data_IF_554067778633
#
_entry.id   IF_554067778633
#
_cell.length_a   1.000
_cell.length_b   1.000
_cell.length_c   1.000
_cell.angle_alpha   90.00
_cell.angle_beta   90.00
_cell.angle_gamma   90.00
#
_symmetry.space_group_name_H-M   'P 1'
#
loop_
_entity.id
_entity.type
_entity.pdbx_description
1 polymer ?
#
# COMPACT_ATOMS: atom_id res chain seq x y z
N UNK A 1 14.63 -4.87 -25.09
CA UNK A 1 14.32 -4.71 -23.24
C UNK A 1 13.68 -3.53 -22.84
N UNK A 2 12.68 -3.72 -21.86
CA UNK A 2 12.17 -2.76 -21.31
C UNK A 2 12.27 -1.95 -20.85
N UNK A 3 12.37 -0.32 -20.62
CA UNK A 3 13.35 0.11 -19.73
C UNK A 3 12.86 0.18 -18.83
N UNK A 4 13.06 0.37 -17.75
CA UNK A 4 12.58 0.11 -16.09
C UNK A 4 12.11 1.79 -15.94
N UNK A 5 11.22 2.16 -15.66
CA UNK A 5 10.80 3.41 -15.06
C UNK A 5 11.42 3.73 -13.63
N UNK A 6 12.17 4.94 -13.88
CA UNK A 6 12.55 5.21 -12.73
C UNK A 6 11.24 5.78 -11.73
N UNK A 7 11.54 5.84 -10.25
CA UNK A 7 10.86 6.83 -9.31
C UNK A 7 10.20 8.03 -9.73
N UNK A 8 11.01 8.54 -10.55
CA UNK A 8 10.70 10.31 -10.51
C UNK A 8 9.48 10.21 -12.21
N UNK A 9 9.88 9.17 -12.80
CA UNK A 9 9.06 8.88 -13.25
C UNK A 9 7.49 8.29 -13.20
N UNK A 10 7.51 7.42 -12.42
CA UNK A 10 6.29 7.15 -11.97
C UNK A 10 5.29 8.41 -10.76
N UNK A 11 6.17 8.84 -10.77
CA UNK A 11 5.63 9.81 -9.60
C UNK A 11 4.91 10.99 -10.51
N UNK A 12 5.79 11.50 -11.72
CA UNK A 12 5.47 12.15 -12.81
C UNK A 12 3.93 11.78 -13.64
N UNK A 13 4.10 10.54 -13.87
CA UNK A 13 2.71 9.90 -14.70
C UNK A 13 1.50 9.45 -13.66
N UNK A 14 1.88 9.81 -11.76
CA UNK A 14 0.77 9.53 -11.09
C UNK A 14 0.10 10.95 -11.35
N UNK A 15 0.91 12.40 -11.58
CA UNK A 15 0.61 13.70 -11.78
C UNK A 15 -0.42 13.98 -12.85
N UNK A 16 -0.05 13.35 -13.99
CA UNK A 16 -0.40 13.24 -15.33
C UNK A 16 -1.77 12.76 -15.27
N UNK A 17 -2.08 11.14 -14.47
CA UNK A 17 -3.25 10.76 -14.59
C UNK A 17 -4.16 11.88 -13.86
N UNK A 18 -3.58 12.50 -12.76
CA UNK A 18 -4.60 13.37 -11.71
C UNK A 18 -4.88 14.92 -12.77
N UNK A 19 -3.91 15.30 -13.52
CA UNK A 19 -4.42 15.99 -14.50
C UNK A 19 -5.33 15.86 -15.82
N UNK A 20 -5.11 14.47 -15.86
CA UNK A 20 -6.30 14.37 -16.95
C UNK A 20 -7.41 13.76 -16.25
N UNK A 21 -7.78 13.21 -14.70
CA UNK A 21 -8.85 12.84 -14.16
C UNK A 21 -9.52 13.81 -13.21
N UNK A 22 -9.18 15.04 -12.96
CA UNK A 22 -9.64 15.59 -12.13
C UNK A 22 -9.53 17.37 -12.66
N UNK A 23 -10.75 17.87 -12.20
CA UNK A 23 -10.64 19.13 -12.48
C UNK A 23 -10.60 20.12 -11.64
N UNK A 24 -9.94 21.30 -11.45
CA UNK A 24 -9.54 22.37 -10.53
C UNK A 24 -10.63 22.30 -9.87
N UNK A 25 -10.83 22.23 -7.99
CA UNK A 25 -11.49 22.11 -7.05
C UNK A 25 -12.54 21.02 -6.97
N UNK A 26 -12.52 19.76 -8.17
CA UNK A 26 -13.22 18.33 -7.44
C UNK A 26 -13.10 18.27 -6.49
N UNK A 27 -11.98 18.55 -5.39
CA UNK A 27 -12.12 18.35 -3.88
C UNK A 27 -11.62 17.12 -3.94
N UNK A 28 -10.80 16.54 -4.91
CA UNK A 28 -9.49 15.69 -4.74
C UNK A 28 -8.25 15.81 -4.00
N UNK A 29 -7.94 14.98 -3.25
CA UNK A 29 -6.21 15.29 -3.13
C UNK A 29 -4.99 14.40 -4.17
N UNK A 30 -3.84 15.11 -4.07
CA UNK A 30 -2.83 14.92 -4.65
C UNK A 30 -2.68 13.48 -4.36
N UNK A 31 -2.13 12.74 -5.39
CA UNK A 31 -1.89 11.36 -5.42
C UNK A 31 -0.64 10.64 -4.18
N UNK A 32 -0.90 9.79 -3.65
CA UNK A 32 0.59 9.37 -3.26
C UNK A 32 2.01 9.59 -3.51
N UNK A 33 2.71 9.98 -3.47
CA UNK A 33 3.68 10.07 -3.63
C UNK A 33 5.10 9.08 -3.17
N UNK A 34 5.78 7.99 -4.56
CA UNK A 34 6.65 7.13 -4.09
C UNK A 34 7.58 7.62 -3.52
N UNK A 35 8.75 6.75 -2.90
CA UNK A 35 10.16 6.23 -3.34
C UNK A 35 10.37 5.23 -3.63
N UNK A 36 12.15 5.56 -4.12
CA UNK A 36 12.63 4.06 -4.81
C UNK A 36 12.20 2.53 -3.60
N UNK A 37 11.41 1.77 -4.46
CA UNK A 37 11.15 0.66 -3.58
C UNK A 37 12.52 -0.43 -3.21
N UNK A 38 12.44 -0.80 -2.03
CA UNK A 38 13.33 -1.36 -0.99
C UNK A 38 13.23 -2.93 -1.91
N UNK A 39 14.13 -3.18 -2.59
CA UNK A 39 14.41 -4.62 -3.55
C UNK A 39 13.86 -5.85 -2.10
N UNK A 40 13.82 -6.95 -2.81
CA UNK A 40 13.71 -8.13 -2.14
C UNK A 40 12.73 -8.04 -0.80
N UNK A 41 12.13 -7.20 -0.49
CA UNK A 41 11.17 -6.68 0.27
C UNK A 41 9.97 -7.34 0.91
N UNK A 42 9.08 -7.76 1.75
CA UNK A 42 7.94 -7.89 2.00
C UNK A 42 6.60 -6.77 1.36
N UNK A 43 6.47 -6.93 0.30
CA UNK A 43 5.46 -5.91 0.29
C UNK A 43 4.16 -6.53 0.56
N UNK A 44 3.86 -5.41 1.29
CA UNK A 44 1.54 -5.61 1.85
C UNK A 44 1.00 -4.61 0.97
N UNK A 45 -0.11 -5.19 0.43
CA UNK A 45 -0.81 -4.63 -0.16
C UNK A 45 -2.39 -4.05 -0.04
N UNK A 46 -2.36 -2.94 -0.17
CA UNK A 46 -3.55 -2.02 0.15
C UNK A 46 -4.48 -2.10 -0.78
N UNK A 47 -5.72 -1.45 -0.84
CA UNK A 47 -6.32 -0.88 -1.90
C UNK A 47 -6.21 0.51 -2.05
N UNK A 48 -6.01 1.62 -1.17
CA UNK A 48 -5.72 2.92 -1.15
C UNK A 48 -5.59 3.97 -0.18
N UNK A 49 -4.69 4.86 0.20
CA UNK A 49 -4.22 5.32 0.97
C UNK A 49 -5.68 6.36 1.71
N UNK A 50 -5.57 6.23 2.78
CA UNK A 50 -6.74 6.94 3.76
C UNK A 50 -6.04 8.43 3.88
N UNK A 51 -6.66 9.74 4.25
CA UNK A 51 -6.71 10.80 4.01
C UNK A 51 -6.77 11.34 5.63
N UNK A 52 -6.38 11.67 6.48
CA UNK A 52 -6.37 12.25 8.05
C UNK A 52 -5.91 13.47 8.76
N UNK A 53 -6.54 14.14 8.30
CA UNK A 53 -5.80 15.60 8.73
C UNK A 53 -5.28 15.95 10.40
N UNK A 54 -5.82 15.01 11.19
CA UNK A 54 -5.35 14.45 12.22
C UNK A 54 -4.41 14.18 12.69
N UNK A 55 -4.25 12.89 11.49
CA UNK A 55 -2.90 11.72 11.75
C UNK A 55 -1.72 12.96 11.28
N UNK A 56 -2.09 13.68 9.92
CA UNK A 56 -0.84 14.20 9.03
C UNK A 56 -0.18 15.18 10.68
N UNK A 57 -1.12 15.67 11.08
CA UNK A 57 -1.21 17.22 12.00
C UNK A 57 -0.34 16.63 13.25
N UNK A 58 -0.46 15.07 13.72
CA UNK A 58 0.32 14.64 14.68
C UNK A 58 1.76 14.30 14.20
N UNK A 59 2.19 14.27 12.82
CA UNK A 59 3.03 13.74 12.35
C UNK A 59 3.93 15.16 11.86
N UNK A 60 3.29 15.88 11.49
CA UNK A 60 4.40 17.23 11.51
C UNK A 60 4.62 18.38 12.90
N UNK A 61 4.40 17.91 13.86
CA UNK A 61 4.81 18.24 15.36
C UNK A 61 5.75 17.62 15.44
N UNK A 62 6.42 16.55 14.78
CA UNK A 62 7.89 15.53 14.71
C UNK A 62 8.85 16.02 13.88
N UNK A 63 8.34 16.88 12.58
CA UNK A 63 9.43 17.64 11.46
C UNK A 63 9.87 19.05 12.67
N UNK A 64 10.61 19.31 11.48
CA UNK A 64 11.13 20.56 11.95
C UNK A 64 11.24 21.41 10.76
N UNK A 65 9.84 22.34 10.89
CA UNK A 65 9.74 23.09 9.39
C UNK A 65 8.45 23.97 9.36
N UNK A 66 8.42 24.77 8.51
CA UNK A 66 6.71 25.51 8.04
C UNK A 66 5.59 24.78 8.69
N UNK A 67 4.94 25.36 9.88
CA UNK A 67 3.65 24.74 10.29
C UNK A 67 2.54 25.27 8.64
N UNK A 68 1.50 24.27 8.37
CA UNK A 68 0.73 24.29 6.80
C UNK A 68 -0.72 23.36 7.27
N UNK A 69 -1.75 24.15 6.44
CA UNK A 69 -2.54 23.41 6.53
C UNK A 69 -2.66 21.69 6.04
N UNK A 70 -2.60 20.59 6.33
CA UNK A 70 -2.69 19.72 6.13
C UNK A 70 -3.33 19.17 4.80
N UNK A 71 -4.80 19.84 4.61
CA UNK A 71 -5.90 19.57 3.89
C UNK A 71 -5.57 20.09 2.42
N UNK A 72 -5.15 21.76 2.74
CA UNK A 72 -4.82 23.14 1.58
C UNK A 72 -3.64 21.83 0.91
N UNK A 73 -2.28 21.20 2.40
CA UNK A 73 -0.91 21.31 1.30
C UNK A 73 -1.23 19.68 0.19
N UNK A 74 -2.41 18.94 0.79
CA UNK A 74 -2.65 17.52 -0.07
C UNK A 74 -3.79 17.87 -0.97
N UNK A 75 -4.45 19.50 -1.12
CA UNK A 75 -5.10 19.38 -2.13
C UNK A 75 -5.15 19.45 -3.59
N UNK A 76 -6.02 19.47 -4.83
CA UNK A 76 -6.17 18.87 -6.07
C UNK A 76 -6.46 19.75 -6.83
N UNK A 77 -6.13 20.77 -7.46
CA UNK A 77 -4.49 21.37 -7.90
C UNK A 77 -3.72 21.93 -6.13
N UNK A 78 -2.27 21.51 -5.93
CA UNK A 78 -2.29 22.00 -4.80
C UNK A 78 -1.88 23.63 -5.20
N UNK A 79 -2.00 24.25 -4.10
CA UNK A 79 -2.45 26.02 -4.21
C UNK A 79 -0.83 25.95 -3.89
N UNK A 80 0.06 25.67 -3.45
CA UNK A 80 1.24 25.82 -2.78
C UNK A 80 2.38 24.80 -4.12
N UNK A 81 3.37 25.57 -3.98
CA UNK A 81 5.09 24.79 -4.56
C UNK A 81 4.84 23.39 -3.95
N UNK A 82 4.40 22.39 -4.43
CA UNK A 82 4.11 21.18 -3.79
C UNK A 82 5.44 20.60 -3.32
N UNK A 83 5.79 20.72 -2.26
CA UNK A 83 6.63 19.91 -1.67
C UNK A 83 6.90 18.40 -1.88
N UNK A 84 7.20 17.79 -2.66
CA UNK A 84 7.01 16.42 -3.01
C UNK A 84 8.03 15.52 -1.74
N UNK A 85 9.71 16.20 -1.36
CA UNK A 85 10.40 15.61 -0.82
C UNK A 85 9.41 16.00 1.19
N UNK A 86 8.91 17.03 1.56
CA UNK A 86 7.98 16.92 2.43
C UNK A 86 7.03 16.21 2.49
N UNK A 87 6.46 15.58 1.12
CA UNK A 87 5.31 14.48 1.16
C UNK A 87 5.79 13.15 1.42
N UNK A 88 7.41 13.23 0.78
CA UNK A 88 8.02 11.66 0.95
C UNK A 88 8.32 11.79 2.43
N UNK A 89 8.84 12.60 3.32
CA UNK A 89 9.18 12.66 4.84
C UNK A 89 8.14 12.30 5.56
N UNK A 90 6.63 12.86 5.54
CA UNK A 90 5.77 12.43 5.98
C UNK A 90 5.03 11.37 6.26
N UNK A 91 5.42 10.38 4.83
CA UNK A 91 4.92 9.19 4.74
C UNK A 91 5.95 7.85 5.39
N UNK A 92 6.98 8.74 5.72
CA UNK A 92 8.03 7.65 6.20
C UNK A 92 8.08 7.80 7.60
N UNK A 93 7.59 9.10 8.28
CA UNK A 93 6.94 9.48 9.73
C UNK A 93 6.15 8.33 9.82
N UNK A 94 4.63 8.49 9.17
CA UNK A 94 3.59 7.59 9.03
C UNK A 94 3.93 6.41 8.90
N UNK A 95 4.74 5.61 8.52
CA UNK A 95 5.07 4.57 8.64
C UNK A 95 6.10 3.73 9.72
N UNK A 96 6.43 4.63 10.19
CA UNK A 96 7.15 3.98 11.39
C UNK A 96 6.44 4.34 12.85
N UNK A 97 5.64 5.73 12.90
CA UNK A 97 5.15 6.36 14.22
C UNK A 97 3.22 5.38 13.66
N UNK A 98 2.75 5.32 13.06
CA UNK A 98 1.02 4.63 13.14
C UNK A 98 1.11 3.11 13.60
N UNK A 99 0.29 2.98 14.00
CA UNK A 99 -0.10 1.63 14.65
C UNK A 99 -0.54 0.62 13.74
N UNK A 100 -1.14 1.05 12.35
CA UNK A 100 -1.71 0.36 11.70
C UNK A 100 -0.08 -0.30 11.13
N UNK A 101 0.84 -0.04 10.65
CA UNK A 101 1.97 -0.22 10.38
C UNK A 101 2.66 -1.46 11.47
N UNK A 102 1.95 -1.50 12.49
CA UNK A 102 2.55 -2.46 13.41
C UNK A 102 2.42 -3.81 12.98
N UNK A 103 2.14 -4.74 12.46
CA UNK A 103 1.93 -5.69 12.05
C UNK A 103 2.75 -6.19 11.19
N UNK A 104 3.01 -4.99 9.90
CA UNK A 104 3.84 -5.02 8.74
C UNK A 104 5.15 -5.34 9.56
N UNK A 105 5.79 -4.65 10.57
CA UNK A 105 7.12 -3.97 11.18
C UNK A 105 7.41 -5.50 11.90
N UNK A 106 6.44 -6.36 12.35
CA UNK A 106 6.45 -7.25 13.10
C UNK A 106 6.57 -8.75 12.75
N UNK A 107 6.12 -9.09 11.56
CA UNK A 107 5.86 -9.94 10.52
C UNK A 107 7.66 -9.66 9.81
N UNK A 108 8.27 -8.44 9.51
CA UNK A 108 9.60 -8.04 8.85
C UNK A 108 10.20 -8.63 9.45
N UNK A 109 10.41 -7.97 10.83
CA UNK A 109 10.84 -8.62 11.66
C UNK A 109 11.87 -10.16 12.17
N UNK A 110 10.68 -10.55 11.83
CA UNK A 110 10.23 -12.35 12.23
C UNK A 110 11.07 -12.76 11.31
N UNK A 111 10.97 -12.16 10.24
CA UNK A 111 11.36 -13.23 8.50
C UNK A 111 12.83 -12.70 8.50
N UNK A 112 13.50 -11.34 9.53
CA UNK A 112 14.52 -10.55 8.82
C UNK A 112 14.81 -10.03 7.45
N UNK A 113 13.64 -9.55 7.01
CA UNK A 113 13.29 -9.01 5.47
C UNK A 113 12.70 -7.33 5.83
N UNK A 114 13.33 -6.72 5.09
CA UNK A 114 13.02 -5.35 5.00
C UNK A 114 11.28 -5.75 4.49
N UNK A 115 10.21 -4.71 4.96
CA UNK A 115 9.14 -4.56 4.30
C UNK A 115 8.68 -3.02 3.47
N UNK A 116 7.58 -3.32 2.91
CA UNK A 116 7.28 -1.88 2.03
C UNK A 116 5.55 -2.40 2.17
N UNK A 117 5.11 -0.93 1.95
CA UNK A 117 3.19 -0.93 1.53
C UNK A 117 3.16 -0.12 0.56
N UNK A 118 2.06 -0.52 -0.46
CA UNK A 118 1.80 -0.19 -1.35
C UNK A 118 0.49 -0.26 -1.67
N UNK A 119 -0.81 0.77 -1.84
CA UNK A 119 -1.82 0.67 -2.11
C UNK A 119 -2.24 -0.06 -3.80
N UNK A 120 -2.92 -0.32 -4.17
CA UNK A 120 -3.34 -0.63 -5.84
C UNK A 120 -3.35 0.56 -6.02
N UNK A 121 -3.93 1.72 -5.00
CA UNK A 121 -4.61 2.92 -5.89
C UNK A 121 -4.05 4.03 -5.45
N UNK A 122 -2.93 5.16 -5.87
CA UNK A 122 -2.89 6.60 -5.38
C UNK A 122 -4.27 7.48 -4.53
N UNK A 123 -4.90 6.96 -5.32
CA UNK A 123 -6.17 7.93 -4.80
C UNK A 123 -6.26 7.81 -3.18
N UNK A 124 -6.12 9.23 -2.68
CA UNK A 124 -6.53 8.92 -1.24
C UNK A 124 -8.04 8.88 -0.75
N UNK A 125 -8.48 8.32 -0.22
CA UNK A 125 -10.36 8.22 -0.10
C UNK A 125 -10.45 7.47 1.15
N UNK A 126 -10.71 7.95 2.23
CA UNK A 126 -10.93 6.66 3.31
C UNK A 126 -12.68 6.13 3.50
N UNK A 127 -13.82 6.86 2.46
CA UNK A 127 -14.97 5.96 2.18
C UNK A 127 -14.76 4.90 0.97
N UNK A 128 -14.83 3.68 1.10
CA UNK A 128 -14.22 2.40 0.17
C UNK A 128 -15.62 2.58 -0.64
N UNK A 129 -16.67 3.20 -0.53
CA UNK A 129 -17.55 3.33 -1.70
C UNK A 129 -17.29 4.55 -2.96
N UNK A 130 -16.73 5.35 -2.54
CA UNK A 130 -16.13 6.84 -3.41
C UNK A 130 -15.26 5.86 -4.40
N UNK A 131 -14.27 4.90 -3.86
CA UNK A 131 -13.06 4.49 -3.81
C UNK A 131 -13.46 3.58 -4.93
N UNK A 132 -14.46 2.75 -4.84
CA UNK A 132 -15.25 1.61 -5.52
C UNK A 132 -15.60 2.26 -7.21
N UNK A 133 -16.60 3.85 -6.76
CA UNK A 133 -16.95 4.16 -8.17
C UNK A 133 -16.16 4.81 -8.85
N UNK A 134 -15.20 5.17 -8.12
CA UNK A 134 -13.75 6.27 -8.56
C UNK A 134 -12.98 4.94 -9.69
N UNK A 135 -12.59 4.41 -9.65
CA UNK A 135 -11.88 2.96 -10.39
C UNK A 135 -12.46 2.14 -11.03
N UNK A 136 -13.98 1.78 -10.70
CA UNK A 136 -14.81 0.36 -11.23
C UNK A 136 -15.40 1.01 -12.29
N UNK A 137 -15.31 -0.19 -13.48
CA UNK A 137 -16.83 0.29 -14.57
C UNK A 137 -18.05 0.26 -13.61
N UNK A 138 -18.36 -0.76 -13.08
CA UNK A 138 -19.44 -0.81 -11.81
C UNK A 138 -18.93 -1.15 -10.59
N UNK A 139 -19.97 -0.74 -9.38
CA UNK A 139 -19.72 -1.38 -8.45
C UNK A 139 -19.94 -2.86 -7.91
N UNK A 140 -20.78 -3.35 -8.99
CA UNK A 140 -21.09 -5.24 -8.79
C UNK A 140 -20.21 -5.98 -9.33
N UNK A 141 -19.00 -5.16 -9.87
CA UNK A 141 -17.95 -6.17 -10.78
C UNK A 141 -16.60 -5.39 -10.12
N UNK A 142 -15.78 -6.34 -9.93
CA UNK A 142 -13.89 -5.75 -10.43
C UNK A 142 -13.36 -5.23 -11.37
N UNK A 143 -14.44 -4.93 -12.59
CA UNK A 143 -13.73 -4.85 -13.86
C UNK A 143 -13.02 -2.56 -13.60
N UNK A 144 -11.72 -2.66 -13.55
CA UNK A 144 -11.14 -1.59 -13.64
C UNK A 144 -11.97 -0.81 -15.04
N UNK A 145 -12.02 0.85 -14.74
CA UNK A 145 -12.23 1.87 -15.31
C UNK A 145 -11.13 2.23 -16.04
N UNK A 146 -10.93 3.43 -17.20
CA UNK A 146 -9.59 3.59 -17.18
C UNK A 146 -8.38 4.35 -16.57
N UNK A 147 -9.19 5.08 -15.52
CA UNK A 147 -8.45 5.63 -14.28
C UNK A 147 -8.11 4.17 -13.56
N UNK A 148 -8.63 3.44 -12.79
CA UNK A 148 -8.71 2.39 -12.48
C UNK A 148 -7.28 1.90 -12.70
N UNK A 149 -7.60 1.39 -13.88
CA UNK A 149 -6.31 0.68 -15.18
C UNK A 149 -5.51 2.02 -14.98
N UNK A 150 -5.03 2.83 -15.19
CA UNK A 150 -3.59 3.72 -15.45
C UNK A 150 -2.74 3.42 -13.81
N UNK A 151 -3.54 3.38 -12.69
CA UNK A 151 -3.10 3.57 -10.96
C UNK A 151 -2.72 2.18 -11.04
N UNK A 152 -3.25 1.19 -11.42
CA UNK A 152 -3.40 -0.21 -11.56
C UNK A 152 -1.72 -0.69 -12.46
N UNK A 153 -1.48 -0.48 -13.20
CA UNK A 153 -0.41 -0.36 -14.32
C UNK A 153 0.84 0.47 -13.67
N UNK A 154 0.86 1.72 -12.73
CA UNK A 154 1.66 2.32 -11.92
C UNK A 154 2.00 1.16 -11.30
N UNK A 155 1.29 0.76 -10.20
CA UNK A 155 1.06 -0.20 -9.58
C UNK A 155 2.27 -2.06 -9.56
N UNK A 156 2.02 -1.79 -10.97
CA UNK A 156 2.80 -2.97 -11.50
C UNK A 156 3.94 -2.49 -11.75
N UNK A 157 4.43 -1.77 -12.00
CA UNK A 157 5.93 -0.69 -12.32
C UNK A 157 6.77 -1.15 -10.86
N UNK A 158 5.70 -0.30 -9.71
CA UNK A 158 6.36 -0.10 -8.32
C UNK A 158 6.84 -1.81 -8.22
N UNK A 159 5.82 -2.69 -8.06
CA UNK A 159 6.22 -4.33 -7.90
C UNK A 159 7.34 -4.48 -8.81
N UNK A 160 7.40 -3.95 -9.79
CA UNK A 160 8.32 -4.85 -10.90
C UNK A 160 9.61 -4.43 -10.48
N UNK A 161 9.98 -2.99 -10.01
CA UNK A 161 11.36 -2.10 -9.19
C UNK A 161 11.38 -2.85 -7.93
N UNK A 162 10.28 -3.41 -7.01
CA UNK A 162 10.40 -3.83 -5.90
C UNK A 162 10.76 -5.38 -6.10
N UNK A 163 11.00 -6.05 -6.97
CA UNK A 163 11.04 -7.38 -7.05
C UNK A 163 10.97 -8.26 -5.52
N UNK A 164 9.06 -7.91 -5.28
CA UNK A 164 9.89 -8.67 -3.76
C UNK A 164 10.15 -10.04 -3.92
N UNK A 165 10.33 -10.17 -2.00
CA UNK A 165 10.13 -11.96 -1.86
C UNK A 165 9.12 -12.32 -1.19
N UNK A 166 7.87 -11.87 -1.23
CA UNK A 166 6.74 -12.02 -0.86
C UNK A 166 5.90 -11.10 -1.02
N UNK A 167 4.47 -10.94 -1.55
CA UNK A 167 3.44 -9.98 -1.68
C UNK A 167 1.98 -10.56 -0.59
N UNK A 168 1.99 -9.61 0.30
CA UNK A 168 0.89 -9.85 1.25
C UNK A 168 -0.52 -9.02 0.89
N UNK A 169 -1.21 -8.84 0.47
CA UNK A 169 -2.54 -8.30 -0.15
C UNK A 169 -3.10 -9.03 1.01
N UNK A 170 -3.37 -7.04 2.26
CA UNK A 170 -4.09 -7.39 3.14
C UNK A 170 -5.84 -6.56 3.00
N UNK A 171 -6.12 -6.83 2.14
CA UNK A 171 -7.90 -6.32 1.83
C UNK A 171 -8.17 -6.81 1.02
N UNK A 172 -9.97 -7.38 1.51
CA UNK A 172 -10.50 -8.24 0.25
C UNK A 172 -10.82 -7.47 -0.92
N UNK A 173 -11.14 -6.55 -1.46
CA UNK A 173 -11.55 -5.49 -2.46
C UNK A 173 -10.37 -5.83 -3.38
N UNK A 174 -9.14 -5.56 -2.66
CA UNK A 174 -7.41 -5.20 -3.54
C UNK A 174 -7.18 -7.04 -3.95
N UNK A 175 -7.56 -7.95 -3.14
CA UNK A 175 -7.26 -9.61 -3.24
C UNK A 175 -8.14 -9.78 -4.03
N UNK A 176 -9.19 -9.20 -4.48
CA UNK A 176 -10.39 -9.69 -5.68
C UNK A 176 -9.73 -8.91 -7.24
N UNK A 177 -9.24 -7.43 -7.24
CA UNK A 177 -8.17 -7.18 -8.15
C UNK A 177 -7.42 -7.60 -9.01
N UNK A 178 -6.52 -7.66 -7.80
CA UNK A 178 -5.12 -8.35 -8.02
C UNK A 178 -5.42 -9.40 -8.33
N UNK A 179 -6.20 -10.28 -8.11
CA UNK A 179 -6.57 -11.98 -8.63
C UNK A 179 -6.88 -11.36 -10.38
N UNK A 180 -7.87 -11.21 -10.22
CA UNK A 180 -8.30 -10.56 -11.88
C UNK A 180 -7.37 -10.08 -12.75
N UNK A 181 -6.51 -9.31 -11.74
CA UNK A 181 -5.76 -8.25 -13.36
C UNK A 181 -4.24 -9.18 -13.21
N UNK A 182 -3.79 -9.96 -12.52
CA UNK A 182 -2.62 -10.16 -12.29
C UNK A 182 -2.75 -12.12 -12.57
N UNK A 183 -1.83 -12.48 -13.33
CA UNK A 183 -1.49 -14.08 -13.23
C UNK A 183 -1.02 -14.89 -12.58
N UNK A 184 -2.13 -15.26 -11.37
CA UNK A 184 -1.64 -15.86 -10.12
C UNK A 184 -1.61 -17.22 -10.29
N UNK A 185 -0.96 -18.52 -9.53
CA UNK A 185 -1.49 -19.72 -9.50
C UNK A 185 -1.46 -20.27 -7.72
N UNK A 186 -2.36 -20.85 -7.74
CA UNK A 186 -2.23 -21.38 -6.22
C UNK A 186 -1.33 -22.90 -6.10
N UNK A 187 -0.59 -23.03 -5.23
CA UNK A 187 0.25 -23.78 -5.03
C UNK A 187 -0.04 -24.68 -3.76
N UNK A 188 -0.63 -25.38 -3.66
CA UNK A 188 -1.36 -26.20 -2.99
C UNK A 188 -0.40 -27.04 -1.93
N UNK A 189 0.49 -27.16 -2.22
CA UNK A 189 1.88 -28.08 -1.46
C UNK A 189 2.34 -26.87 -0.50
N UNK A 190 2.30 -25.82 -0.97
CA UNK A 190 3.21 -24.37 -0.22
C UNK A 190 2.20 -23.65 0.40
N UNK A 191 0.92 -24.16 0.00
CA UNK A 191 -0.28 -23.42 0.72
C UNK A 191 0.13 -21.84 0.26
N UNK A 192 -0.10 -21.44 -1.18
CA UNK A 192 0.19 -19.97 -1.01
C UNK A 192 -0.11 -19.44 -2.81
N UNK A 193 -0.45 -18.49 -3.12
CA UNK A 193 -0.35 -18.08 -4.15
C UNK A 193 0.96 -17.71 -4.93
N UNK A 194 1.69 -18.16 -6.13
CA UNK A 194 2.40 -17.96 -6.88
C UNK A 194 2.02 -16.85 -8.05
N UNK A 195 2.80 -15.55 -8.07
CA UNK A 195 2.59 -14.68 -9.05
C UNK A 195 3.21 -15.51 -10.17
N UNK A 196 2.68 -15.23 -11.38
CA UNK A 196 3.42 -15.13 -12.62
C UNK A 196 3.46 -14.48 -13.42
N UNK A 197 2.98 -13.11 -13.37
CA UNK A 197 3.28 -12.21 -14.28
C UNK A 197 4.60 -11.77 -14.66
N UNK A 198 5.37 -11.79 -14.19
CA UNK A 198 6.73 -11.21 -14.33
C UNK A 198 7.99 -12.49 -13.69
N UNK A 199 8.76 -12.88 -14.37
CA UNK A 199 9.72 -13.92 -14.36
C UNK A 199 10.98 -13.24 -13.59
N UNK A 200 11.57 -13.80 -12.33
CA UNK A 200 10.95 -14.45 -11.62
C UNK A 200 9.28 -14.10 -10.97
N UNK A 201 8.64 -14.78 -10.78
CA UNK A 201 7.32 -15.06 -10.37
C UNK A 201 7.88 -15.10 -7.94
N UNK A 202 6.87 -14.69 -8.32
CA UNK A 202 6.96 -14.64 -5.95
C UNK A 202 5.85 -14.94 -5.53
N UNK A 203 6.14 -15.54 -4.12
CA UNK A 203 4.87 -15.65 -3.52
C UNK A 203 3.84 -14.87 -3.33
N UNK A 204 2.38 -15.35 -2.87
CA UNK A 204 1.51 -13.87 -2.65
C UNK A 204 0.35 -15.08 -1.64
N UNK A 205 0.30 -13.73 -0.93
CA UNK A 205 -1.07 -14.32 0.37
C UNK A 205 -1.88 -13.40 0.33
N UNK A 206 -3.34 -13.96 0.10
CA UNK A 206 -4.80 -12.91 -0.04
C UNK A 206 -5.01 -13.10 1.64
N UNK A 207 -5.66 -12.01 2.10
CA UNK A 207 -6.31 -11.79 3.44
C UNK A 207 -7.27 -10.47 3.78
N UNK A 208 -7.37 -11.07 4.71
CA UNK A 208 -8.13 -9.93 5.01
C UNK A 208 -7.34 -8.47 5.68
N UNK A 209 -8.15 -7.23 6.03
CA UNK A 209 -7.50 -6.38 7.08
C UNK A 209 -6.57 -6.64 8.16
N UNK A 210 -5.22 -6.66 8.10
CA UNK A 210 -4.69 -6.92 9.18
C UNK A 210 -4.56 -5.91 10.35
N UNK A 211 -5.28 -4.67 10.52
CA UNK A 211 -5.58 -3.72 10.91
C UNK A 211 -6.76 -3.05 11.01
N UNK A 212 -6.96 -2.39 11.91
CA UNK A 212 -8.70 -1.73 11.39
C UNK A 212 -9.47 -2.35 12.79
N UNK A 213 -10.24 -2.02 12.76
CA UNK A 213 -12.27 -2.10 13.33
C UNK A 213 -12.55 -3.89 13.03
N UNK A 214 -12.37 -3.85 11.64
CA UNK A 214 -12.36 -5.41 10.68
C UNK A 214 -11.32 -5.81 10.87
N UNK A 215 -10.32 -5.77 11.61
CA UNK A 215 -9.00 -6.61 11.35
C UNK A 215 -9.35 -7.66 11.43
N UNK A 216 -8.52 -8.94 11.05
CA UNK A 216 -8.50 -10.29 11.41
C UNK A 216 -8.40 -10.74 13.12
N UNK A 217 -9.03 -11.03 13.12
CA UNK A 217 -8.85 -11.59 14.90
C UNK A 217 -7.40 -12.36 14.83
N UNK A 218 -6.91 -11.99 15.91
CA UNK A 218 -5.56 -12.29 16.67
C UNK A 218 -5.22 -14.28 15.91
N UNK A 219 -5.69 -14.93 16.03
CA UNK A 219 -5.34 -15.84 15.65
C UNK A 219 -5.87 -16.03 14.01
N UNK A 220 -6.52 -15.64 13.60
CA UNK A 220 -6.64 -15.74 11.56
C UNK A 220 -4.65 -14.77 11.37
N UNK A 221 -4.51 -13.63 11.96
CA UNK A 221 -3.06 -13.17 11.57
C UNK A 221 -2.42 -13.73 11.86
N UNK A 222 -1.85 -14.59 13.17
CA UNK A 222 -0.88 -15.85 13.42
C UNK A 222 -0.80 -16.88 12.49
N UNK A 223 -2.23 -17.48 11.78
CA UNK A 223 -2.01 -17.93 11.29
C UNK A 223 -1.22 -17.80 10.07
N UNK A 224 -1.56 -16.55 9.41
CA UNK A 224 -1.20 -15.99 8.76
C UNK A 224 0.53 -15.91 8.44
N UNK A 225 1.27 -15.45 9.61
CA UNK A 225 2.40 -15.34 9.74
C UNK A 225 2.87 -16.51 9.93
N UNK A 226 1.90 -17.49 10.43
CA UNK A 226 3.07 -18.78 10.57
C UNK A 226 3.20 -19.90 9.09
N UNK A 227 1.93 -19.31 7.80
CA UNK A 227 2.18 -19.74 6.88
C UNK A 227 3.30 -18.68 5.84
N UNK A 228 3.20 -18.12 6.03
CA UNK A 228 4.46 -17.16 5.12
C UNK A 228 5.84 -17.49 6.30
N UNK A 229 5.91 -17.37 7.40
CA UNK A 229 7.37 -18.14 8.05
C UNK A 229 7.17 -19.29 7.04
N UNK A 230 6.76 -20.48 7.08
CA UNK A 230 6.86 -21.60 6.68
C UNK A 230 7.42 -21.62 5.12
N UNK A 231 7.29 -20.65 4.28
CA UNK A 231 7.78 -20.53 2.93
C UNK A 231 9.14 -20.02 2.87
N UNK A 232 9.66 -19.05 4.18
CA UNK A 232 10.94 -18.77 4.12
C UNK A 232 11.74 -19.30 5.30
N UNK A 233 11.60 -20.62 5.87
CA UNK A 233 11.92 -21.58 6.65
C UNK A 233 12.07 -21.19 8.24
N UNK A 234 11.39 -19.72 8.43
CA UNK A 234 11.33 -19.10 9.85
C UNK A 234 9.72 -20.29 11.03
N UNK A 235 10.44 -20.15 11.71
CA UNK A 235 9.23 -20.55 12.85
C UNK A 235 8.52 -19.14 13.31
N UNK A 236 7.42 -19.42 12.75
CA UNK A 236 6.54 -18.60 13.97
C UNK A 236 5.73 -18.91 15.29
N UNK A 237 6.53 -18.28 16.22
CA UNK A 237 5.86 -18.54 17.78
C UNK A 237 4.40 -17.08 17.93
N UNK A 238 3.50 -17.57 18.75
CA UNK A 238 2.98 -15.91 19.46
C UNK A 238 3.94 -15.43 19.73
N UNK A 239 4.74 -15.90 20.91
CA UNK A 239 5.74 -15.18 21.87
C UNK A 239 6.66 -14.35 20.92
N UNK A 240 6.74 -14.48 19.62
CA UNK A 240 7.52 -13.69 18.57
C UNK A 240 7.20 -12.30 18.86
N UNK A 241 5.74 -11.87 19.27
CA UNK A 241 5.21 -10.70 19.21
C UNK A 241 5.91 -9.69 19.82
N UNK A 242 6.50 -8.24 20.04
CA UNK A 242 6.98 -7.90 20.68
C UNK A 242 5.85 -7.27 21.60
N UNK A 243 5.92 -6.94 22.97
CA UNK A 243 4.81 -6.90 23.70
C UNK A 243 3.91 -5.62 23.41
N UNK A 244 2.71 -5.93 23.90
CA UNK A 244 1.67 -4.89 23.27
C UNK A 244 1.71 -3.60 24.23
N UNK A 245 2.39 -3.06 23.50
CA UNK A 245 2.76 -1.30 24.18
C UNK A 245 0.89 -0.80 24.02
N UNK A 246 0.37 -0.56 25.07
CA UNK A 246 -1.03 -0.30 24.46
C UNK A 246 -0.39 1.27 24.43
N UNK A 247 -0.35 1.99 23.32
CA UNK A 247 -0.67 3.65 22.65
C UNK A 247 -2.35 3.67 23.64
N UNK A 248 -2.22 4.59 24.67
CA UNK A 248 -3.85 5.01 24.84
C UNK A 248 -3.90 5.99 24.09
N UNK A 249 -5.00 6.09 24.29
CA UNK A 249 -6.62 6.57 23.67
C UNK A 249 -6.29 8.00 23.25
#
# INVERSE_FOLDING_TARGET
MATTQTIDQINAELMEIWDNSFEPNSGAFLPMQYMEPKKGALVFVGLNPSFSAKGMGSLQRKITGPNFDNKTFFSWPSPLDFDIELAQNLEVLARDNYSFFEPHRTLARVLNLQWEHFDLFAYRETQQEKTKKQILVSTDNVKLNAFGQRQFDVFNTLLQLAQPAAVVVINALASQIYLNQRKTIFISEKGHYQDCTNEPGFPVFFSGMITGARALDRYSRERLYWQIGKVFGKEWHPSSQPPIVSVGD
#
